data_IF_363074055530
#
_entry.id   IF_363074055530
#
_cell.length_a   1.000
_cell.length_b   1.000
_cell.length_c   1.000
_cell.angle_alpha   90.00
_cell.angle_beta   90.00
_cell.angle_gamma   90.00
#
_symmetry.space_group_name_H-M   'P 1'
#
loop_
_entity.id
_entity.type
_entity.pdbx_description
1 polymer ?
#
# COMPACT_ATOMS: atom_id res chain seq x y z
N UNK A 1 41.32 2.47 15.16
CA UNK A 1 40.40 1.33 16.09
C UNK A 1 39.13 1.28 14.69
N UNK A 2 39.28 0.17 13.78
CA UNK A 2 38.17 0.40 12.88
C UNK A 2 37.14 -1.01 13.00
N UNK A 3 36.07 0.16 13.19
CA UNK A 3 34.54 -0.87 13.72
C UNK A 3 33.41 0.15 12.99
N UNK A 4 33.83 1.16 12.37
CA UNK A 4 32.71 1.10 11.30
C UNK A 4 31.72 -0.49 10.80
N UNK A 5 30.73 -0.27 11.97
CA UNK A 5 29.85 -1.18 11.41
C UNK A 5 29.68 -1.54 9.94
N UNK A 6 29.51 -2.21 9.26
CA UNK A 6 29.01 -2.89 8.20
C UNK A 6 27.89 -2.13 7.79
N UNK A 7 27.74 -1.34 7.11
CA UNK A 7 25.87 -0.60 6.92
C UNK A 7 25.49 -1.69 6.19
N UNK A 8 24.78 -2.72 6.36
CA UNK A 8 23.92 -3.64 6.24
C UNK A 8 22.89 -2.97 4.80
N UNK A 9 23.30 -2.19 4.01
CA UNK A 9 22.47 -1.49 3.25
C UNK A 9 21.65 -2.32 2.48
N UNK A 10 22.20 -3.87 2.04
CA UNK A 10 21.86 -4.90 1.66
C UNK A 10 20.54 -5.23 2.70
N UNK A 11 20.36 -5.58 3.74
CA UNK A 11 19.38 -5.74 4.41
C UNK A 11 18.37 -5.05 4.37
N UNK A 12 18.54 -3.69 4.72
CA UNK A 12 17.69 -2.69 4.14
C UNK A 12 16.93 -2.84 2.55
N UNK A 13 17.57 -3.06 1.95
CA UNK A 13 17.08 -3.45 0.04
C UNK A 13 16.11 -4.67 0.45
N UNK A 14 16.62 -5.43 1.24
CA UNK A 14 15.84 -6.85 1.28
C UNK A 14 14.22 -6.79 1.91
N UNK A 15 14.69 -5.97 3.21
CA UNK A 15 13.38 -5.46 3.83
C UNK A 15 12.41 -4.93 3.33
N UNK A 16 13.03 -3.43 2.48
CA UNK A 16 12.08 -3.13 1.53
C UNK A 16 11.93 -3.83 0.37
N UNK A 17 12.13 -4.98 -0.34
CA UNK A 17 11.80 -5.43 -1.02
C UNK A 17 10.16 -6.44 -0.35
N UNK A 18 10.85 -7.20 0.64
CA UNK A 18 9.59 -7.80 1.75
C UNK A 18 8.50 -6.71 1.90
N UNK A 19 8.41 -5.49 2.13
CA UNK A 19 7.45 -4.60 1.88
C UNK A 19 6.17 -4.63 1.12
N UNK A 20 7.19 -4.86 0.09
CA UNK A 20 6.65 -4.81 -1.15
C UNK A 20 5.78 -5.77 -1.72
N UNK A 21 6.64 -6.83 -1.32
CA UNK A 21 5.96 -8.35 -1.35
C UNK A 21 4.54 -8.74 -0.44
N UNK A 22 4.66 -7.86 0.51
CA UNK A 22 3.22 -7.53 1.63
C UNK A 22 2.22 -7.31 0.68
N UNK A 23 2.45 -6.27 0.17
CA UNK A 23 1.42 -4.97 -0.38
C UNK A 23 0.93 -5.78 -1.45
N UNK A 24 1.69 -6.30 -2.49
CA UNK A 24 1.11 -7.43 -3.74
C UNK A 24 0.23 -8.17 -3.06
N UNK A 25 0.91 -8.95 -2.09
CA UNK A 25 -0.31 -10.20 -1.57
C UNK A 25 -1.25 -9.55 -1.11
N UNK A 26 -1.31 -8.08 -0.38
CA UNK A 26 -2.95 -7.75 0.47
C UNK A 26 -3.96 -7.65 -1.17
N UNK A 27 -3.30 -7.01 -2.03
CA UNK A 27 -4.05 -6.74 -3.25
C UNK A 27 -4.50 -7.97 -3.95
N UNK A 28 -3.73 -9.02 -4.03
CA UNK A 28 -4.04 -10.53 -4.69
C UNK A 28 -5.49 -10.80 -4.06
N UNK A 29 -5.30 -10.51 -2.52
CA UNK A 29 -6.46 -11.26 -1.60
C UNK A 29 -7.35 -10.22 -1.93
N UNK A 30 -7.42 -9.05 -1.83
CA UNK A 30 -8.36 -8.00 -2.03
C UNK A 30 -9.22 -8.19 -3.69
N UNK A 31 -8.64 -8.73 -4.58
CA UNK A 31 -9.01 -8.79 -6.10
C UNK A 31 -9.60 -9.75 -6.02
N UNK A 32 -9.58 -11.05 -5.13
CA UNK A 32 -10.07 -12.48 -4.76
C UNK A 32 -11.50 -12.13 -4.23
N UNK A 33 -11.76 -11.10 -3.22
CA UNK A 33 -12.24 -11.06 -2.70
C UNK A 33 -13.40 -10.03 -3.04
N UNK A 34 -13.49 -9.26 -4.35
CA UNK A 34 -13.50 -8.33 -4.87
C UNK A 34 -14.76 -9.22 -6.07
N UNK A 35 -13.85 -10.16 -6.61
CA UNK A 35 -14.52 -10.99 -7.28
C UNK A 35 -15.95 -11.80 -7.16
N UNK A 36 -15.49 -12.43 -6.09
CA UNK A 36 -16.41 -13.21 -5.05
C UNK A 36 -17.66 -12.00 -5.03
N UNK A 37 -17.61 -10.92 -3.92
CA UNK A 37 -18.53 -10.06 -4.08
C UNK A 37 -19.55 -9.85 -5.71
N UNK A 38 -18.48 -10.16 -6.10
CA UNK A 38 -19.00 -9.88 -7.56
C UNK A 38 -20.33 -10.66 -8.02
N UNK A 39 -19.77 -11.96 -8.04
CA UNK A 39 -20.83 -13.07 -7.92
C UNK A 39 -21.55 -13.31 -6.95
N UNK A 40 -21.59 -12.61 -5.61
CA UNK A 40 -22.33 -12.71 -4.77
C UNK A 40 -24.10 -11.94 -5.57
N UNK A 41 -23.54 -10.62 -5.68
CA UNK A 41 -23.96 -9.78 -6.62
C UNK A 41 -24.99 -9.83 -7.38
N UNK A 42 -24.46 -11.00 -8.60
CA UNK A 42 -24.78 -10.94 -9.84
C UNK A 42 -25.97 -12.15 -9.67
N UNK A 43 -25.17 -13.25 -8.64
CA UNK A 43 -26.35 -14.28 -7.95
C UNK A 43 -27.70 -13.90 -7.38
N UNK A 44 -28.03 -12.93 -6.75
CA UNK A 44 -28.96 -11.92 -5.77
C UNK A 44 -29.83 -11.07 -7.03
N UNK A 45 -29.10 -10.72 -8.32
CA UNK A 45 -29.66 -9.72 -9.22
C UNK A 45 -30.81 -10.73 -9.86
N UNK A 46 -29.45 -12.08 -9.91
CA UNK A 46 -30.30 -12.86 -10.94
C UNK A 46 -32.11 -13.38 -10.37
N UNK A 47 -31.62 -13.76 -8.85
CA UNK A 47 -32.77 -14.30 -7.89
C UNK A 47 -34.12 -13.20 -7.90
N UNK A 48 -33.47 -12.32 -7.60
CA UNK A 48 -34.49 -11.43 -7.87
C UNK A 48 -35.23 -11.06 -9.33
N UNK A 49 -34.96 -10.59 -10.40
CA UNK A 49 -35.58 -10.68 -11.73
C UNK A 49 -36.28 -11.80 -12.16
N UNK A 50 -35.94 -13.10 -11.70
CA UNK A 50 -36.39 -14.42 -11.96
C UNK A 50 -37.76 -14.56 -11.07
N UNK A 51 -37.90 -13.47 -9.73
CA UNK A 51 -38.85 -14.30 -8.54
C UNK A 51 -39.94 -13.02 -8.17
N UNK A 52 -39.94 -11.69 -8.89
CA UNK A 52 -40.18 -10.46 -8.68
C UNK A 52 -41.97 -11.16 -8.56
N UNK A 53 -42.46 -11.83 -8.71
CA UNK A 53 -43.80 -11.59 -8.73
C UNK A 53 -44.59 -12.60 -7.23
N UNK A 54 -43.26 -12.72 -6.40
CA UNK A 54 -43.38 -13.27 -5.32
C UNK A 54 -43.20 -12.80 -4.30
N UNK A 55 -43.87 -11.91 -3.51
CA UNK A 55 -43.22 -11.29 -1.92
C UNK A 55 -42.64 -12.13 -1.20
N UNK A 56 -42.96 -12.87 -0.75
CA UNK A 56 -42.19 -14.31 0.21
C UNK A 56 -40.72 -14.61 -0.30
N UNK A 57 -40.35 -14.23 -1.80
CA UNK A 57 -38.95 -14.57 -1.76
C UNK A 57 -38.11 -13.39 -2.06
N UNK A 58 -38.90 -12.67 -2.19
CA UNK A 58 -38.31 -11.11 -1.83
C UNK A 58 -38.08 -10.96 -0.63
N UNK A 59 -38.94 -11.61 0.26
CA UNK A 59 -38.34 -11.24 2.21
C UNK A 59 -37.24 -12.71 2.62
N UNK A 60 -36.97 -13.67 1.56
CA UNK A 60 -36.41 -14.94 1.49
C UNK A 60 -34.72 -13.97 1.35
N UNK A 61 -34.90 -13.35 -0.05
CA UNK A 61 -33.42 -12.75 -0.27
C UNK A 61 -33.02 -11.48 0.36
N UNK A 62 -33.75 -10.69 0.99
CA UNK A 62 -33.60 -10.05 2.30
C UNK A 62 -32.24 -10.34 3.46
N UNK A 63 -31.86 -11.37 3.50
CA UNK A 63 -31.08 -12.01 4.53
C UNK A 63 -29.84 -11.96 3.35
N UNK A 64 -29.44 -12.39 2.01
CA UNK A 64 -28.59 -12.33 1.47
C UNK A 64 -28.22 -11.22 0.99
N UNK A 65 -29.10 -10.04 0.48
CA UNK A 65 -28.95 -8.90 0.78
C UNK A 65 -28.14 -8.13 1.68
N UNK A 66 -28.88 -8.24 3.12
CA UNK A 66 -27.53 -7.99 4.00
C UNK A 66 -26.00 -8.77 4.07
N UNK A 67 -26.03 -10.05 4.56
CA UNK A 67 -24.85 -10.43 3.97
C UNK A 67 -23.79 -10.26 2.84
N UNK A 68 -24.37 -9.25 2.00
CA UNK A 68 -23.68 -8.72 0.54
C UNK A 68 -23.38 -7.51 1.13
N UNK A 69 -24.42 -7.12 1.84
CA UNK A 69 -24.00 -5.79 2.46
C UNK A 69 -22.60 -5.51 3.63
N UNK A 70 -23.18 -6.48 4.35
CA UNK A 70 -21.54 -6.59 5.75
C UNK A 70 -20.93 -6.71 5.11
N UNK A 71 -20.34 -7.45 3.51
CA UNK A 71 -19.33 -8.10 3.19
C UNK A 71 -18.51 -6.80 2.70
N UNK A 72 -19.38 -6.24 1.50
CA UNK A 72 -19.03 -4.79 0.72
C UNK A 72 -18.50 -3.74 1.87
N UNK A 73 -19.19 -3.67 3.31
CA UNK A 73 -19.03 -2.88 3.86
C UNK A 73 -17.17 -2.63 4.44
N UNK A 74 -17.15 -4.08 4.73
CA UNK A 74 -16.03 -4.85 5.72
C UNK A 74 -14.60 -4.64 4.42
N UNK A 75 -15.26 -5.01 3.32
CA UNK A 75 -14.20 -4.99 2.11
C UNK A 75 -13.40 -3.70 2.04
N UNK A 76 -14.80 -1.97 2.08
CA UNK A 76 -14.33 -1.31 1.76
C UNK A 76 -13.25 -0.46 2.68
N UNK A 77 -13.30 -1.08 4.14
CA UNK A 77 -12.66 -0.91 4.88
C UNK A 77 -11.12 -1.42 5.31
N UNK A 78 -11.39 -2.29 4.69
CA UNK A 78 -9.94 -3.17 4.42
C UNK A 78 -9.15 -2.19 3.72
N UNK A 79 -9.87 -2.04 2.30
CA UNK A 79 -9.31 -1.45 1.30
C UNK A 79 -8.85 0.38 1.74
N UNK A 80 -9.58 0.75 2.37
CA UNK A 80 -9.54 2.40 2.82
C UNK A 80 -8.11 1.89 3.89
N UNK A 81 -7.66 1.06 5.00
CA UNK A 81 -7.05 0.63 5.62
C UNK A 81 -5.50 0.42 4.98
N UNK A 82 -5.58 -0.28 3.63
CA UNK A 82 -4.96 -0.12 2.71
C UNK A 82 -3.85 1.05 2.18
N UNK A 83 -4.96 1.70 2.10
CA UNK A 83 -4.47 3.65 1.58
C UNK A 83 -4.05 4.28 2.43
N UNK A 84 -4.38 3.97 3.05
CA UNK A 84 -3.55 4.55 4.98
C UNK A 84 -1.83 4.76 5.35
N UNK A 85 -2.00 3.34 5.26
CA UNK A 85 -0.65 2.90 5.17
C UNK A 85 0.46 2.70 4.20
N UNK A 86 -0.15 2.80 2.70
CA UNK A 86 0.66 3.14 1.19
C UNK A 86 1.07 4.28 1.50
N UNK A 87 -0.23 5.31 2.16
CA UNK A 87 0.15 6.79 2.16
C UNK A 87 1.06 7.36 3.14
N UNK A 88 1.03 6.48 4.29
CA UNK A 88 1.78 6.33 5.51
C UNK A 88 3.18 6.16 4.99
N UNK A 89 3.54 5.29 4.39
CA UNK A 89 4.69 4.52 3.93
C UNK A 89 5.35 5.87 2.57
N UNK A 90 4.62 6.41 2.09
CA UNK A 90 4.87 7.68 1.06
C UNK A 90 5.40 8.73 1.92
N UNK A 91 4.97 8.82 2.66
CA UNK A 91 4.99 10.33 3.89
C UNK A 91 6.54 10.48 4.60
N UNK A 92 6.43 8.89 5.14
CA UNK A 92 8.01 8.79 6.07
C UNK A 92 9.08 8.99 5.17
N UNK A 93 9.18 8.26 4.30
CA UNK A 93 10.18 7.99 2.78
C UNK A 93 10.77 9.60 2.13
N UNK A 94 9.23 10.14 1.70
CA UNK A 94 9.05 11.61 1.45
C UNK A 94 10.03 12.82 2.09
N UNK A 95 9.11 12.72 3.70
CA UNK A 95 9.70 13.63 4.68
C UNK A 95 11.37 13.00 5.02
N UNK A 96 11.70 11.97 5.04
CA UNK A 96 13.45 11.84 5.17
C UNK A 96 13.88 11.78 4.01
N UNK A 97 13.51 12.07 2.75
CA UNK A 97 14.16 12.35 1.62
C UNK A 97 14.24 14.37 1.50
N UNK A 98 13.37 15.06 1.89
CA UNK A 98 13.41 16.21 2.10
C UNK A 98 14.65 16.54 3.26
N UNK A 99 14.73 15.89 4.29
CA UNK A 99 15.25 16.25 5.11
C UNK A 99 16.97 16.11 4.60
N UNK A 100 16.91 14.84 4.11
CA UNK A 100 18.76 14.76 3.16
C UNK A 100 18.76 15.74 2.79
N UNK A 101 17.92 16.30 1.85
CA UNK A 101 18.43 17.06 0.65
C UNK A 101 18.50 18.59 1.44
N UNK A 102 17.73 19.26 2.48
CA UNK A 102 18.38 20.28 3.39
C UNK A 102 19.29 20.10 3.89
N UNK A 103 20.05 19.02 4.50
CA UNK A 103 21.10 18.77 5.34
C UNK A 103 22.35 19.48 4.49
N UNK A 104 22.27 18.34 3.55
CA UNK A 104 23.46 18.44 2.30
C UNK A 104 23.78 19.84 1.95
N UNK A 105 22.80 20.29 1.68
CA UNK A 105 22.42 21.83 1.16
C UNK A 105 23.11 23.13 2.39
N UNK A 106 22.76 22.79 3.39
CA UNK A 106 23.61 23.27 4.50
C UNK A 106 24.54 22.91 5.09
N UNK A 107 25.54 22.03 4.56
CA UNK A 107 26.92 21.63 4.87
C UNK A 107 27.77 21.47 3.78
N UNK A 108 27.12 21.89 2.30
CA UNK A 108 27.62 22.31 1.20
C UNK A 108 28.30 21.07 1.02
N UNK A 109 28.04 20.02 0.92
CA UNK A 109 27.96 18.46 0.37
C UNK A 109 27.28 18.41 -1.09
N UNK A 110 27.98 18.20 -1.63
CA UNK A 110 28.10 18.06 -3.37
C UNK A 110 27.91 16.44 -3.53
N UNK A 111 27.24 16.28 -3.65
CA UNK A 111 26.40 14.38 -3.96
C UNK A 111 25.87 14.35 -5.32
N UNK A 112 25.86 13.68 -6.23
CA UNK A 112 25.79 13.16 -7.62
C UNK A 112 23.94 13.26 -7.62
N UNK A 113 23.80 12.20 -6.46
CA UNK A 113 21.93 11.71 -6.23
C UNK A 113 21.60 12.81 -5.91
N UNK A 114 22.43 14.38 -5.70
CA UNK A 114 21.50 15.39 -4.84
C UNK A 114 21.62 16.78 -5.60
N UNK A 115 22.96 16.78 -6.61
CA UNK A 115 22.33 17.59 -7.62
C UNK A 115 21.30 17.89 -8.40
N UNK A 116 20.73 16.94 -9.17
CA UNK A 116 19.57 17.44 -9.43
C UNK A 116 18.07 16.41 -8.83
N UNK A 117 17.79 17.49 -7.89
CA UNK A 117 16.79 16.32 -6.57
C UNK A 117 15.33 16.16 -7.88
N UNK A 118 14.90 14.90 -7.58
CA UNK A 118 13.84 14.25 -8.51
C UNK A 118 12.95 15.33 -7.51
N UNK A 119 11.40 15.66 -8.59
CA UNK A 119 10.20 16.27 -8.07
C UNK A 119 9.35 15.24 -7.59
N UNK A 120 9.17 14.53 -6.78
CA UNK A 120 8.12 14.04 -6.16
C UNK A 120 7.02 14.52 -6.43
N UNK A 121 5.91 14.16 -6.19
CA UNK A 121 4.11 14.61 -5.89
C UNK A 121 4.32 15.27 -4.28
N UNK A 122 3.84 16.28 -3.88
CA UNK A 122 3.90 16.81 -2.81
C UNK A 122 3.25 15.89 -1.99
N UNK A 123 3.21 15.12 -0.48
CA UNK A 123 3.03 14.55 0.18
C UNK A 123 2.04 15.83 1.21
N UNK A 124 0.44 15.63 0.75
CA UNK A 124 -0.54 16.33 1.22
C UNK A 124 -1.30 15.36 2.20
N UNK A 125 -0.41 15.22 3.75
CA UNK A 125 -1.20 14.59 5.01
C UNK A 125 -2.57 15.40 5.26
N UNK A 126 -3.16 16.05 5.03
CA UNK A 126 -4.51 16.39 5.01
C UNK A 126 -5.53 15.77 4.28
N UNK A 127 -4.82 14.77 3.28
CA UNK A 127 -5.78 14.40 2.02
C UNK A 127 -5.39 12.85 2.41
N UNK A 128 -6.27 11.90 3.79
CA UNK A 128 -5.74 10.47 4.25
C UNK A 128 -5.76 9.28 2.94
N UNK A 129 -7.33 9.41 1.75
CA UNK A 129 -7.18 8.50 1.29
C UNK A 129 -6.81 9.27 -0.15
N UNK A 130 -6.32 10.07 -0.52
CA UNK A 130 -5.44 10.12 -2.06
C UNK A 130 -4.62 8.97 -2.06
N UNK A 131 -4.47 8.54 -3.26
CA UNK A 131 -3.88 7.25 -3.58
C UNK A 131 -2.61 7.66 -3.74
N UNK A 132 -1.62 7.16 -3.29
CA UNK A 132 0.18 7.40 -4.13
C UNK A 132 1.03 6.17 -4.81
N UNK A 133 0.95 6.13 -5.85
CA UNK A 133 1.58 5.23 -6.39
C UNK A 133 2.71 4.50 -5.65
N UNK A 134 2.85 2.69 -5.68
CA UNK A 134 4.17 2.33 -5.30
C UNK A 134 5.12 2.85 -5.94
N UNK A 135 5.23 2.70 -7.38
CA UNK A 135 6.30 2.75 -8.44
C UNK A 135 6.95 4.36 -7.65
N UNK A 136 6.09 5.30 -7.22
CA UNK A 136 6.74 6.19 -6.86
C UNK A 136 7.50 6.17 -4.99
N UNK A 137 6.84 5.62 -4.71
CA UNK A 137 7.40 5.30 -3.25
C UNK A 137 8.53 4.16 -3.51
N UNK A 138 8.40 3.49 -4.07
CA UNK A 138 9.89 2.64 -4.69
C UNK A 138 11.09 3.86 -5.31
N UNK A 139 10.87 4.70 -6.01
CA UNK A 139 11.40 5.47 -6.26
C UNK A 139 11.93 6.95 -5.38
N UNK A 140 11.30 7.21 -4.69
CA UNK A 140 11.42 7.85 -3.18
C UNK A 140 12.83 7.06 -2.25
N UNK A 141 12.40 6.03 -2.24
CA UNK A 141 12.89 5.04 -1.17
C UNK A 141 14.28 4.53 -1.58
N UNK A 142 14.56 4.06 -3.37
CA UNK A 142 15.83 4.59 -3.72
C UNK A 142 16.73 5.47 -4.09
N UNK A 143 15.93 6.45 -3.95
CA UNK A 143 17.02 8.08 -4.13
C UNK A 143 17.40 8.29 -2.49
N UNK A 144 16.64 8.08 -1.76
CA UNK A 144 16.99 8.04 -0.14
C UNK A 144 18.34 7.15 0.07
N UNK A 145 18.43 5.81 -0.65
CA UNK A 145 19.20 4.64 -0.10
C UNK A 145 20.71 5.36 -1.44
N UNK A 146 20.33 6.09 -2.30
CA UNK A 146 21.75 6.17 -3.36
C UNK A 146 22.06 7.69 -2.65
N UNK A 147 21.39 8.67 -1.76
CA UNK A 147 22.22 9.53 -1.18
C UNK A 147 23.07 9.14 0.09
N UNK A 148 22.25 8.17 1.23
CA UNK A 148 22.89 7.33 2.25
C UNK A 148 23.86 6.53 1.94
N UNK A 149 24.03 5.92 0.53
CA UNK A 149 25.43 5.29 0.35
C UNK A 149 26.50 6.27 -0.10
N UNK A 150 26.08 7.21 -0.90
CA UNK A 150 26.43 7.99 -1.44
C UNK A 150 27.85 9.18 0.10
N UNK A 151 26.40 10.04 0.92
CA UNK A 151 26.67 9.98 2.27
C UNK A 151 28.06 9.06 2.87
N UNK A 152 27.76 7.80 2.80
CA UNK A 152 28.60 7.32 3.45
C UNK A 152 30.38 7.06 2.56
N UNK A 153 30.16 6.73 1.22
CA UNK A 153 31.48 7.08 0.99
C UNK A 153 32.19 8.66 0.88
N UNK A 154 31.21 9.43 1.10
CA UNK A 154 32.12 10.72 1.24
C UNK A 154 32.74 10.52 2.48
N UNK A 155 32.32 10.26 3.50
CA UNK A 155 32.35 9.44 4.91
C UNK A 155 34.09 8.98 5.34
N UNK A 156 33.56 7.82 4.24
CA UNK A 156 34.98 7.11 4.15
C UNK A 156 36.37 7.64 3.74
N UNK A 157 36.07 8.77 2.25
CA UNK A 157 36.96 9.35 1.84
C UNK A 157 37.31 10.64 3.20
N UNK A 158 36.97 11.58 3.44
CA UNK A 158 37.38 12.12 5.16
C UNK A 158 37.72 11.56 5.89
N UNK A 159 37.20 9.95 6.25
CA UNK A 159 38.25 9.02 7.54
C UNK A 159 39.55 9.02 7.10
N UNK A 160 39.90 8.82 5.82
CA UNK A 160 41.08 8.23 5.38
C UNK A 160 41.76 9.08 4.98
N UNK A 161 41.77 10.63 4.61
CA UNK A 161 42.12 11.76 5.04
C UNK A 161 42.71 12.29 6.19
N UNK A 162 41.69 12.30 7.28
CA UNK A 162 42.04 12.90 8.74
C UNK A 162 43.09 11.47 9.23
N UNK A 163 42.94 10.30 8.95
CA UNK A 163 44.00 9.32 9.23
C UNK A 163 45.25 9.32 8.23
N UNK A 164 45.66 9.66 7.02
CA UNK A 164 46.61 10.51 6.65
C UNK A 164 47.23 11.43 6.97
N UNK A 165 46.78 12.67 7.79
CA UNK A 165 47.13 13.26 8.10
C UNK A 165 47.94 13.46 9.20
N UNK A 166 46.86 12.41 10.62
CA UNK A 166 47.40 11.81 11.60
C UNK A 166 48.83 10.70 11.36
N UNK A 167 49.38 10.29 10.61
CA UNK A 167 50.70 9.97 10.43
C UNK A 167 51.50 10.49 9.69
N UNK A 168 51.45 11.40 9.00
CA UNK A 168 51.96 12.50 8.22
C UNK A 168 52.79 13.16 8.86
N UNK A 169 51.57 13.78 9.70
CA UNK A 169 52.21 15.41 10.64
C UNK A 169 53.46 14.28 12.08
N UNK A 170 54.50 14.62 12.04
CA UNK A 170 54.97 14.60 13.02
C UNK A 170 55.42 15.18 13.98
N UNK A 171 54.31 16.67 14.48
CA UNK A 171 54.57 17.47 14.95
C UNK A 171 53.61 18.15 15.67
N UNK A 172 53.90 18.90 16.74
CA UNK A 172 52.94 19.93 17.68
C UNK A 172 52.19 20.22 18.26
N UNK A 173 51.61 20.41 19.48
CA UNK A 173 50.21 20.61 20.42
C UNK A 173 49.04 21.78 19.08
N UNK A 174 49.78 22.33 18.40
CA UNK A 174 48.92 23.41 17.34
C UNK A 174 48.07 22.35 15.77
N UNK A 175 49.19 21.12 15.61
CA UNK A 175 48.31 20.29 14.78
C UNK A 175 47.45 19.45 15.64
N UNK A 176 47.60 19.40 16.74
CA UNK A 176 46.80 18.41 17.21
C UNK A 176 45.38 18.83 17.56
N UNK A 177 45.17 20.46 18.02
CA UNK A 177 43.49 20.84 17.97
C UNK A 177 43.14 21.21 16.76
N UNK A 178 43.46 21.15 15.47
CA UNK A 178 42.97 20.68 14.11
C UNK A 178 42.59 19.29 14.17
N UNK A 179 43.71 18.37 14.24
CA UNK A 179 42.79 17.22 14.60
C UNK A 179 42.00 16.66 15.08
N UNK A 180 41.60 17.30 15.91
CA UNK A 180 40.52 17.50 17.48
C UNK A 180 39.24 17.42 16.25
N UNK A 181 39.27 19.13 15.95
CA UNK A 181 38.64 19.76 15.13
C UNK A 181 37.69 19.10 13.88
N UNK A 182 38.71 18.45 13.43
CA UNK A 182 38.45 17.44 11.88
C UNK A 182 37.70 16.03 12.50
N UNK A 183 38.39 15.56 13.72
CA UNK A 183 37.66 14.54 14.32
C UNK A 183 36.45 14.59 14.58
N UNK A 184 35.67 15.63 15.58
CA UNK A 184 34.41 16.21 15.67
C UNK A 184 33.84 16.34 14.21
N UNK A 185 34.20 17.11 13.31
CA UNK A 185 33.40 17.60 12.04
C UNK A 185 32.99 15.97 11.39
N UNK A 186 33.87 14.83 11.37
CA UNK A 186 33.53 13.97 11.01
C UNK A 186 32.84 13.18 11.47
N UNK A 187 33.09 13.18 13.17
CA UNK A 187 32.02 12.20 14.32
C UNK A 187 30.49 12.89 13.99
N UNK A 188 30.32 14.39 13.43
CA UNK A 188 28.60 14.26 13.40
C UNK A 188 28.61 13.76 12.34
N UNK A 189 29.11 13.95 11.12
CA UNK A 189 28.22 13.52 10.03
C UNK A 189 28.57 11.76 9.90
N UNK A 190 29.29 11.14 10.72
CA UNK A 190 28.94 9.69 10.99
C UNK A 190 27.72 9.68 11.73
N UNK A 191 27.70 10.21 12.39
CA UNK A 191 26.30 9.98 13.81
C UNK A 191 24.77 10.55 13.06
N UNK A 192 25.05 11.39 11.86
CA UNK A 192 23.95 11.68 10.93
C UNK A 192 23.66 10.28 10.06
N UNK A 193 24.51 10.08 9.42
CA UNK A 193 24.53 8.71 8.64
C UNK A 193 24.08 7.34 9.13
N UNK A 194 24.22 7.08 10.63
CA UNK A 194 23.61 6.56 11.12
C UNK A 194 22.08 6.63 12.24
N UNK A 195 22.10 7.97 12.13
CA UNK A 195 20.58 8.07 12.22
C UNK A 195 19.30 8.02 11.33
N UNK A 196 20.00 8.51 9.95
CA UNK A 196 19.04 8.19 8.74
C UNK A 196 18.69 6.67 8.44
N UNK A 197 20.21 6.13 8.80
CA UNK A 197 19.83 4.45 8.77
C UNK A 197 18.87 3.96 9.82
N UNK A 198 18.79 4.41 11.00
CA UNK A 198 18.18 3.49 11.96
C UNK A 198 16.53 4.27 11.90
N UNK A 199 15.93 5.84 11.02
CA UNK A 199 14.86 5.99 10.54
C UNK A 199 14.11 4.76 9.88
N UNK A 200 15.46 4.42 8.59
CA UNK A 200 14.77 3.73 7.44
C UNK A 200 14.29 1.97 7.97
N UNK A 201 15.74 1.88 9.35
CA UNK A 201 15.24 0.48 9.94
C UNK A 201 13.68 0.55 10.59
N UNK A 202 13.58 2.08 11.86
CA UNK A 202 12.01 1.70 12.13
C UNK A 202 11.07 1.56 11.04
N UNK A 203 11.31 2.38 9.93
CA UNK A 203 10.02 2.53 8.79
C UNK A 203 10.06 1.03 8.23
N UNK A 204 11.04 0.73 8.25
CA UNK A 204 10.65 -1.13 7.77
C UNK A 204 9.85 -2.17 8.73
N UNK A 205 10.63 -2.04 9.72
CA UNK A 205 9.54 -2.82 11.07
C UNK A 205 8.42 -2.05 11.36
N UNK A 206 8.57 -0.83 11.00
CA UNK A 206 6.96 -0.34 11.33
C UNK A 206 5.88 -1.15 10.85
N UNK A 207 6.06 -0.36 9.08
CA UNK A 207 5.31 -0.36 8.24
C UNK A 207 5.20 -1.72 7.72
N UNK A 208 6.37 -3.13 7.75
CA UNK A 208 5.94 -4.55 8.16
C UNK A 208 4.88 -4.98 8.62
N UNK A 209 4.78 -4.49 10.30
CA UNK A 209 4.31 -4.78 11.22
C UNK A 209 2.89 -4.82 10.72
N UNK A 210 2.79 -2.83 10.13
CA UNK A 210 1.15 -2.86 9.84
C UNK A 210 0.31 -3.45 8.62
N UNK A 211 1.49 -3.58 7.58
CA UNK A 211 0.91 -4.36 6.52
C UNK A 211 0.59 -6.12 6.69
N UNK A 212 1.71 -6.75 7.55
CA UNK A 212 1.17 -7.88 8.27
C UNK A 212 0.31 -8.22 8.84
N UNK A 213 -0.19 -7.10 9.70
CA UNK A 213 -1.70 -7.39 10.31
C UNK A 213 -2.58 -7.36 9.30
N UNK A 214 -2.71 -6.54 8.29
CA UNK A 214 -3.53 -6.11 7.52
C UNK A 214 -3.84 -7.28 6.51
N UNK A 215 -2.90 -7.76 6.21
CA UNK A 215 -3.02 -9.16 5.27
C UNK A 215 -3.32 -9.87 5.78
N UNK A 216 -2.84 -10.50 7.29
CA UNK A 216 -4.02 -11.17 8.00
C UNK A 216 -5.36 -10.99 8.22
N UNK A 217 -5.54 -9.84 8.36
CA UNK A 217 -7.25 -9.34 8.51
C UNK A 217 -7.92 -9.47 7.23
N UNK A 218 -7.03 -9.59 5.89
CA UNK A 218 -7.82 -9.79 4.54
C UNK A 218 -8.04 -11.32 4.49
N UNK A 219 -7.07 -12.01 4.85
CA UNK A 219 -6.77 -13.52 4.45
C UNK A 219 -7.87 -14.00 5.36
N UNK A 220 -8.41 -13.40 6.67
CA UNK A 220 -9.10 -14.00 7.42
C UNK A 220 -10.98 -13.63 6.87
N UNK A 221 -10.83 -12.41 6.65
CA UNK A 221 -11.84 -12.25 5.81
C UNK A 221 -12.47 -12.84 4.66
N UNK A 222 -11.34 -13.17 4.02
CA UNK A 222 -11.49 -14.38 2.35
C UNK A 222 -11.98 -15.36 3.19
N UNK A 223 -11.29 -15.72 4.30
CA UNK A 223 -11.79 -17.41 4.26
C UNK A 223 -12.97 -17.54 5.18
N UNK A 224 -13.68 -16.49 5.86
CA UNK A 224 -14.72 -16.50 6.64
C UNK A 224 -15.79 -16.26 5.06
N UNK A 225 -15.91 -15.01 4.81
CA UNK A 225 -16.87 -14.94 3.38
C UNK A 225 -16.96 -16.41 2.71
N UNK A 226 -15.62 -16.92 2.07
CA UNK A 226 -15.79 -18.20 1.64
C UNK A 226 -16.65 -19.69 1.79
N UNK A 227 -16.39 -19.70 3.67
CA UNK A 227 -16.97 -20.15 4.67
C UNK A 227 -18.68 -20.36 4.17
N UNK A 228 -18.78 -18.90 4.66
CA UNK A 228 -20.18 -18.33 4.95
C UNK A 228 -20.84 -18.90 3.51
N UNK A 229 -20.60 -18.27 2.24
CA UNK A 229 -20.91 -19.27 1.14
C UNK A 229 -20.79 -20.59 0.70
N UNK A 230 -19.98 -21.50 1.24
CA UNK A 230 -19.88 -22.71 0.89
C UNK A 230 -21.08 -23.39 2.17
N UNK A 231 -20.76 -22.72 3.00
CA UNK A 231 -22.22 -23.95 4.03
C UNK A 231 -23.01 -23.97 4.03
N UNK A 232 -23.68 -22.90 3.18
CA UNK A 232 -25.33 -22.65 2.62
C UNK A 232 -25.48 -24.11 1.76
N UNK A 233 -24.16 -24.34 0.82
CA UNK A 233 -24.78 -25.62 -0.01
C UNK A 233 -24.96 -26.75 0.62
N UNK A 234 -24.68 -26.86 1.84
CA UNK A 234 -25.17 -28.21 2.57
C UNK A 234 -24.77 -28.58 4.03
N UNK A 235 -25.73 -27.49 4.54
CA UNK A 235 -26.62 -28.53 5.90
C UNK A 235 -27.62 -29.50 5.14
N UNK A 236 -27.59 -31.07 5.16
CA UNK A 236 -27.99 -31.69 4.67
C UNK A 236 -29.60 -31.39 5.56
N UNK A 237 -30.31 -30.34 5.12
CA UNK A 237 -31.99 -30.71 5.55
C UNK A 237 -32.47 -31.56 4.79
N UNK A 238 -33.15 -32.69 5.11
CA UNK A 238 -33.77 -34.00 4.55
C UNK A 238 -34.79 -33.11 4.13
N UNK A 239 -35.12 -32.87 2.82
CA UNK A 239 -35.84 -32.45 1.72
C UNK A 239 -37.19 -33.04 1.59
N UNK A 240 -37.19 -34.10 2.43
CA UNK A 240 -38.16 -35.25 2.33
C UNK A 240 -39.77 -35.14 2.57
N UNK A 241 -39.22 -34.09 3.87
CA UNK A 241 -40.67 -33.81 4.41
C UNK A 241 -41.36 -32.21 4.40
N UNK A 242 -41.11 -31.42 3.91
CA UNK A 242 -41.43 -30.24 3.44
C UNK A 242 -42.43 -30.24 2.41
N UNK A 243 -43.74 -29.92 4.00
CA UNK A 243 -44.90 -29.76 2.74
C UNK A 243 -45.28 -28.11 2.13
N UNK A 244 -44.54 -28.20 0.85
CA UNK A 244 -44.51 -26.82 0.62
C UNK A 244 -45.76 -26.47 0.23
N UNK A 245 -46.95 -26.75 0.03
CA UNK A 245 -48.65 -26.27 -0.52
C UNK A 245 -49.41 -25.68 0.95
N UNK A 246 -48.44 -25.74 2.23
CA UNK A 246 -49.01 -25.28 2.97
C UNK A 246 -48.18 -23.86 3.09
N UNK A 247 -46.73 -23.79 3.10
CA UNK A 247 -46.24 -21.98 3.15
C UNK A 247 -46.62 -21.36 2.04
N UNK A 248 -47.31 -21.71 0.76
CA UNK A 248 -47.66 -20.49 -0.41
C UNK A 248 -48.93 -20.12 0.30
N UNK A 249 -49.67 -21.18 0.95
CA UNK A 249 -51.05 -20.53 1.19
C UNK A 249 -51.22 -19.59 2.31
N UNK A 250 -50.47 -19.12 2.81
CA UNK A 250 -50.03 -18.45 4.32
C UNK A 250 -49.30 -16.92 3.59
N UNK A 251 -48.78 -16.58 2.46
CA UNK A 251 -48.05 -15.58 2.06
C UNK A 251 -49.08 -14.51 1.00
N UNK A 252 -50.31 -14.88 0.64
CA UNK A 252 -50.82 -13.90 -0.01
C UNK A 252 -51.96 -12.52 0.37
N UNK A 253 -51.73 -12.20 1.69
CA UNK A 253 -51.90 -11.13 2.25
C UNK A 253 -50.88 -9.99 3.08
N UNK A 254 -49.90 -10.22 2.59
CA UNK A 254 -48.74 -8.95 3.46
C UNK A 254 -48.83 -7.81 2.07
N UNK A 255 -49.17 -6.57 2.67
CA UNK A 255 -49.14 -5.43 1.34
C UNK A 255 -47.33 -5.04 1.95
N UNK A 256 -46.29 -5.14 1.16
CA UNK A 256 -44.79 -4.60 1.25
C UNK A 256 -44.65 -4.46 0.13
N UNK A 257 -45.12 -2.82 0.45
CA UNK A 257 -45.03 -2.20 -1.18
C UNK A 257 -43.58 -1.12 -0.23
N UNK A 258 -43.72 -0.35 0.72
CA UNK A 258 -42.86 0.10 1.53
C UNK A 258 -41.39 0.09 1.48
N UNK A 259 -41.12 -1.46 1.41
CA UNK A 259 -39.66 -2.11 1.81
C UNK A 259 -38.85 -1.97 0.41
N UNK A 260 -39.50 -2.03 -0.79
CA UNK A 260 -38.92 -2.51 -2.05
C UNK A 260 -38.20 -0.87 -2.60
N UNK A 261 -38.89 -0.29 -2.27
CA UNK A 261 -38.75 1.64 -2.67
C UNK A 261 -37.35 1.76 -2.00
N UNK A 262 -37.05 1.32 -0.21
CA UNK A 262 -35.45 1.35 0.17
C UNK A 262 -34.56 0.73 -0.23
N UNK A 263 -34.95 -0.14 -0.78
CA UNK A 263 -34.03 -1.21 -1.16
C UNK A 263 -33.34 -0.56 -2.66
N UNK A 264 -33.95 -0.03 -3.48
CA UNK A 264 -34.00 0.02 -4.57
C UNK A 264 -32.87 1.88 -4.77
N UNK A 265 -33.66 2.56 -3.78
CA UNK A 265 -32.89 3.98 -3.35
C UNK A 265 -31.23 3.55 -2.90
N UNK A 266 -31.25 2.50 -2.09
CA UNK A 266 -29.83 2.16 -1.44
C UNK A 266 -29.15 1.49 -2.77
N UNK A 267 -29.13 0.98 -3.42
CA UNK A 267 -28.70 0.25 -4.74
C UNK A 267 -28.33 1.26 -5.59
N UNK A 268 -28.95 2.36 -6.21
CA UNK A 268 -28.91 3.86 -6.75
C UNK A 268 -27.63 4.46 -5.94
N UNK A 269 -27.72 4.16 -4.54
CA UNK A 269 -26.49 5.06 -4.14
C UNK A 269 -25.24 4.16 -3.92
N UNK A 270 -25.53 3.11 -3.78
CA UNK A 270 -23.93 2.27 -3.97
C UNK A 270 -23.36 2.06 -5.61
N UNK A 271 -24.47 1.82 -6.46
CA UNK A 271 -23.70 1.91 -7.50
C UNK A 271 -23.04 3.17 -8.28
N UNK A 272 -23.57 4.34 -7.39
CA UNK A 272 -23.13 5.46 -8.32
C UNK A 272 -21.41 6.11 -7.64
N UNK A 273 -21.29 5.00 -6.17
CA UNK A 273 -20.21 5.28 -5.68
C UNK A 273 -19.13 4.61 -6.19
N UNK A 274 -19.61 3.28 -6.25
CA UNK A 274 -18.86 2.03 -6.98
C UNK A 274 -17.90 2.44 -8.67
N UNK A 275 -19.01 3.18 -9.65
CA UNK A 275 -18.97 3.54 -10.73
C UNK A 275 -17.91 4.79 -10.88
N UNK A 276 -17.48 5.56 -9.57
CA UNK A 276 -16.55 6.72 -8.78
C UNK A 276 -15.10 5.90 -9.40
N UNK A 277 -15.25 4.58 -8.27
CA UNK A 277 -14.15 3.97 -7.89
C UNK A 277 -14.05 3.03 -9.22
N UNK A 278 -14.49 2.24 -9.96
CA UNK A 278 -14.13 1.54 -11.30
C UNK A 278 -13.30 2.48 -12.43
N UNK A 279 -14.38 3.77 -12.62
CA UNK A 279 -13.35 4.66 -13.05
C UNK A 279 -12.29 5.04 -13.07
N UNK A 280 -11.84 4.84 -12.02
CA UNK A 280 -10.46 5.37 -11.66
C UNK A 280 -9.65 3.99 -11.63
N UNK A 281 -9.92 2.91 -11.46
CA UNK A 281 -9.31 1.40 -11.56
C UNK A 281 -8.92 1.78 -13.12
N UNK A 282 -9.46 2.11 -14.16
CA UNK A 282 -9.20 1.51 -15.43
C UNK A 282 -8.30 2.58 -16.08
N UNK A 283 -8.28 3.75 -15.46
CA UNK A 283 -7.08 4.39 -16.02
C UNK A 283 -5.46 3.77 -15.60
N UNK A 284 -5.46 3.26 -14.79
CA UNK A 284 -3.86 2.29 -14.53
C UNK A 284 -3.61 1.30 -15.40
N UNK A 285 -5.05 0.99 -16.10
CA UNK A 285 -4.78 -0.19 -17.35
C UNK A 285 -4.23 -0.11 -18.29
N UNK A 286 -4.26 1.41 -19.39
CA UNK A 286 -4.10 1.86 -20.30
C UNK A 286 -2.51 2.22 -20.35
N UNK A 287 -1.75 2.85 -19.05
CA UNK A 287 -0.73 3.22 -19.53
C UNK A 287 0.56 2.35 -19.10
N UNK A 288 0.17 1.36 -19.31
CA UNK A 288 1.02 -0.13 -19.25
C UNK A 288 1.48 -1.27 -20.90
N UNK A 289 1.45 -0.47 -21.56
CA UNK A 289 1.10 -1.19 -23.05
C UNK A 289 2.74 -0.16 -23.98
N UNK A 290 3.78 -1.02 -23.89
CA UNK A 290 5.17 -0.23 -24.64
C UNK A 290 4.83 0.87 -26.00
N UNK A 291 5.38 1.70 -26.09
CA UNK A 291 5.43 1.97 -27.80
C UNK A 291 6.93 1.72 -28.14
N UNK A 292 7.04 0.55 -28.41
CA UNK A 292 8.35 -0.12 -29.46
C UNK A 292 7.19 -0.50 -30.74
N UNK A 293 7.07 0.62 -31.92
CA UNK A 293 7.35 0.31 -32.93
C UNK A 293 6.67 1.67 -33.90
N UNK A 294 7.87 2.35 -34.44
CA UNK A 294 7.53 3.60 -35.64
C UNK A 294 8.49 4.18 -35.55
N UNK A 295 9.84 3.79 -35.49
CA UNK A 295 11.18 4.48 -36.05
C UNK A 295 12.51 3.66 -36.70
N UNK A 296 11.37 2.69 -37.84
CA UNK A 296 12.38 2.28 -39.13
C UNK A 296 11.29 2.20 -40.00
N UNK A 297 10.93 3.71 -40.71
CA UNK A 297 10.75 3.93 -42.32
C UNK A 297 11.46 5.55 -42.58
N UNK A 298 11.97 6.30 -41.95
CA UNK A 298 12.96 7.64 -42.33
C UNK A 298 14.47 7.36 -42.36
N UNK A 299 14.98 5.81 -42.84
CA UNK A 299 16.15 5.63 -43.23
C UNK A 299 16.32 5.49 -44.69
N UNK A 300 15.47 5.91 -45.86
CA UNK A 300 15.98 4.94 -47.14
C UNK A 300 14.62 6.41 -48.00
N UNK A 301 15.28 7.00 -47.78
CA UNK A 301 15.23 8.47 -48.99
C UNK A 301 16.11 9.74 -49.04
#
# INVERSE_FOLDING_TARGET
MSLVSNIQFEQLHTDFKHLISLEKIALEHKHAINTKLGEVKNTYQYLIKNNNNKKIFLFCLDSLFFQYKCHSMEYENLSKSLILIVNRMYGDYYKLYNILIVQLKEKNIILKSAEEPKKFSVYKDLEPFFEYSIAEITDIHQSVMDIIQELHTYYNHLEKSAYQYSITSNVGMTIANFMHTLQYENTLIREQIHLYINYLSFFHASHEKYLQNLVQKIQNFQQSMEAEIKNEQGENMDMSNIDLECVFASSENVEIEEIIQESEQVLECAEKIIEQVEQQEAVELVVTEPVVQRIEEAAEQ
#
